data_IF_188026503167
#
_entry.id   IF_188026503167
#
_cell.length_a   1.000
_cell.length_b   1.000
_cell.length_c   1.000
_cell.angle_alpha   90.00
_cell.angle_beta   90.00
_cell.angle_gamma   90.00
#
_symmetry.space_group_name_H-M   'P 1'
#
loop_
_entity.id
_entity.type
_entity.pdbx_description
1 polymer ?
#
# COMPACT_ATOMS: atom_id res chain seq x y z
N UNK A 1 -5.91 -23.02 -32.81
CA UNK A 1 -6.76 -22.35 -31.63
C UNK A 1 -5.71 -22.00 -29.95
N UNK A 2 -5.06 -20.91 -30.18
CA UNK A 2 -4.43 -21.02 -28.90
C UNK A 2 -5.29 -19.93 -27.92
N UNK A 3 -5.25 -20.38 -26.79
CA UNK A 3 -6.09 -20.03 -25.83
C UNK A 3 -5.46 -19.23 -24.85
N UNK A 4 -4.81 -17.69 -25.21
CA UNK A 4 -3.87 -17.14 -24.68
C UNK A 4 -4.68 -16.71 -22.61
N UNK A 5 -4.57 -17.87 -21.82
CA UNK A 5 -4.50 -17.37 -20.34
C UNK A 5 -4.59 -15.93 -20.26
N UNK A 6 -4.69 -15.26 -19.80
CA UNK A 6 -4.55 -13.61 -19.30
C UNK A 6 -3.36 -14.05 -18.36
N UNK A 7 -2.04 -13.44 -17.99
CA UNK A 7 -0.86 -13.91 -17.19
C UNK A 7 -1.43 -11.95 -16.89
N UNK A 8 -2.15 -12.05 -15.52
CA UNK A 8 -2.01 -11.56 -14.41
C UNK A 8 -0.61 -11.05 -13.87
N UNK A 9 -0.19 -10.29 -14.56
CA UNK A 9 1.18 -9.90 -14.33
C UNK A 9 0.76 -8.68 -12.65
N UNK A 10 0.36 -9.17 -11.78
CA UNK A 10 0.01 -9.01 -10.23
C UNK A 10 0.94 -9.31 -9.21
N UNK A 11 2.13 -9.98 -9.46
CA UNK A 11 3.07 -11.34 -9.03
C UNK A 11 4.39 -9.75 -8.08
N UNK A 12 4.20 -8.46 -7.70
CA UNK A 12 5.16 -8.38 -6.95
C UNK A 12 4.54 -7.74 -5.98
N UNK A 13 4.09 -8.62 -5.21
CA UNK A 13 3.79 -8.17 -3.61
C UNK A 13 4.65 -7.86 -2.83
N UNK A 14 5.57 -7.11 -3.18
CA UNK A 14 7.00 -7.28 -1.79
C UNK A 14 6.28 -7.50 0.17
N UNK A 15 6.61 -8.13 0.11
CA UNK A 15 6.45 -9.10 1.60
C UNK A 15 7.26 -7.90 2.97
N UNK A 16 7.01 -6.83 3.84
CA UNK A 16 7.45 -5.95 4.54
C UNK A 16 7.10 -6.98 6.00
N UNK A 17 8.37 -7.51 6.50
CA UNK A 17 8.41 -7.92 8.07
C UNK A 17 8.70 -6.41 8.70
N UNK A 18 7.74 -5.67 9.37
CA UNK A 18 8.31 -4.79 10.30
C UNK A 18 7.50 -4.87 11.44
N UNK A 19 8.15 -4.66 12.40
CA UNK A 19 7.78 -4.17 14.30
C UNK A 19 7.46 -3.68 14.32
N UNK A 20 6.30 -3.23 14.89
CA UNK A 20 5.53 -2.04 15.29
C UNK A 20 5.50 -2.14 16.81
N UNK A 21 5.57 -1.23 17.22
CA UNK A 21 5.11 -1.09 18.77
C UNK A 21 3.39 -1.08 19.16
N UNK A 22 3.08 -1.53 20.48
CA UNK A 22 2.10 -1.81 20.92
C UNK A 22 0.68 -0.86 20.73
N UNK A 23 1.53 0.30 20.52
CA UNK A 23 0.54 1.78 20.24
C UNK A 23 -0.38 2.11 19.13
N UNK A 24 1.24 1.47 18.16
CA UNK A 24 0.89 1.97 16.41
C UNK A 24 -0.39 0.63 16.19
N UNK A 25 0.02 -0.94 16.80
CA UNK A 25 -0.74 -1.79 16.55
C UNK A 25 -2.05 -1.42 17.01
N UNK A 26 -2.49 -0.52 18.55
CA UNK A 26 -3.99 -0.80 18.75
C UNK A 26 -4.55 0.24 17.50
N UNK A 27 -3.79 1.15 17.71
CA UNK A 27 -4.29 2.49 16.62
C UNK A 27 -4.80 1.87 15.26
N UNK A 28 -3.99 1.56 14.38
CA UNK A 28 -4.21 0.61 12.88
C UNK A 28 -5.37 -0.31 13.38
N UNK A 29 -5.09 -1.40 14.50
CA UNK A 29 -6.51 -2.04 14.86
C UNK A 29 -7.93 -1.05 14.72
N UNK A 30 -8.04 -0.01 15.40
CA UNK A 30 -8.92 0.61 15.95
C UNK A 30 -9.55 1.62 14.50
N UNK A 31 -8.24 1.85 13.80
CA UNK A 31 -8.72 2.67 12.22
C UNK A 31 -9.44 1.40 11.28
N UNK A 32 -9.07 0.05 11.28
CA UNK A 32 -9.03 -0.81 10.43
C UNK A 32 -10.95 -0.98 10.78
N UNK A 33 -11.25 -1.40 12.20
CA UNK A 33 -12.44 -1.65 12.65
C UNK A 33 -13.25 -0.21 12.11
N UNK A 34 -13.07 0.77 12.46
CA UNK A 34 -14.31 1.62 12.11
C UNK A 34 -14.09 1.93 10.69
N UNK A 35 -13.20 1.64 9.98
CA UNK A 35 -13.74 1.92 8.04
C UNK A 35 -13.84 0.75 7.68
N UNK A 36 -13.99 -0.75 8.56
CA UNK A 36 -14.77 -1.67 7.95
C UNK A 36 -13.19 -2.40 7.24
N UNK A 37 -12.42 -2.09 7.23
CA UNK A 37 -10.98 -2.66 6.13
C UNK A 37 -9.89 -3.42 7.45
N UNK A 38 -9.07 -3.62 6.61
CA UNK A 38 -8.41 -5.20 7.44
C UNK A 38 -6.57 -3.77 7.90
N UNK A 39 -5.97 -4.43 8.64
CA UNK A 39 -5.19 -3.95 8.95
C UNK A 39 -4.00 -3.55 8.09
N UNK A 40 -3.85 -4.79 7.01
CA UNK A 40 -2.85 -4.77 5.80
C UNK A 40 -3.50 -3.63 4.93
N UNK A 41 -4.64 -3.24 4.77
CA UNK A 41 -5.24 -1.76 3.97
C UNK A 41 -4.78 -0.76 4.02
N UNK A 42 -4.91 -0.30 5.59
CA UNK A 42 -4.52 0.50 6.27
C UNK A 42 -3.14 1.16 6.47
N UNK A 43 -2.43 0.19 6.43
CA UNK A 43 -0.91 0.13 6.02
C UNK A 43 -0.77 0.60 4.51
N UNK A 44 -1.30 0.10 3.65
CA UNK A 44 -1.21 0.74 2.68
C UNK A 44 -1.70 1.77 1.96
N UNK A 45 -2.67 2.42 2.27
CA UNK A 45 -3.39 3.41 2.54
C UNK A 45 -2.31 4.84 2.62
N UNK A 46 -1.69 4.28 4.07
CA UNK A 46 -0.98 4.94 5.03
C UNK A 46 0.62 5.53 3.96
N UNK A 47 0.85 4.04 3.28
CA UNK A 47 1.81 4.32 2.73
C UNK A 47 1.24 5.08 0.84
N UNK A 48 0.28 4.88 1.05
CA UNK A 48 0.02 5.37 -0.24
C UNK A 48 -0.07 6.96 -0.51
N UNK A 49 -0.89 7.63 0.79
CA UNK A 49 -1.02 8.78 0.82
C UNK A 49 0.51 9.36 1.54
N UNK A 50 1.49 8.63 2.02
CA UNK A 50 2.72 9.06 2.29
C UNK A 50 3.65 9.53 0.87
N UNK A 51 4.09 8.45 0.10
CA UNK A 51 4.30 8.81 -1.50
C UNK A 51 3.81 9.60 -1.88
N UNK A 52 2.45 10.08 -1.97
CA UNK A 52 1.57 11.35 -3.05
C UNK A 52 2.00 12.35 -1.98
N UNK A 53 2.16 12.51 -1.18
CA UNK A 53 2.14 13.98 -0.26
C UNK A 53 4.27 14.01 -0.90
N UNK A 54 4.81 12.92 -0.74
CA UNK A 54 6.25 13.50 -0.55
C UNK A 54 6.78 13.35 -2.24
N UNK A 55 5.69 12.61 -3.45
CA UNK A 55 6.13 13.35 -4.30
C UNK A 55 5.81 14.64 -5.20
N UNK A 56 6.84 15.29 -5.09
CA UNK A 56 6.80 16.51 -5.84
C UNK A 56 6.20 16.45 -7.48
N UNK A 57 4.86 17.00 -7.56
CA UNK A 57 4.11 16.88 -8.54
C UNK A 57 4.95 18.11 -10.34
N UNK A 58 6.08 17.64 -9.65
CA UNK A 58 6.93 18.29 -10.92
C UNK A 58 7.27 17.61 -11.92
N UNK A 59 6.56 17.42 -13.19
CA UNK A 59 7.28 17.03 -13.91
C UNK A 59 8.72 17.87 -14.60
N UNK A 60 9.66 17.07 -15.85
CA UNK A 60 9.90 17.57 -16.67
C UNK A 60 11.49 18.67 -16.28
N UNK A 61 12.39 17.81 -16.45
CA UNK A 61 13.96 18.64 -16.38
C UNK A 61 14.71 17.63 -17.36
N UNK A 62 14.11 17.61 -18.70
CA UNK A 62 14.59 16.96 -19.83
C UNK A 62 15.95 17.73 -19.89
N UNK A 63 17.19 17.76 -20.34
CA UNK A 63 18.75 18.13 -20.25
C UNK A 63 19.62 16.96 -20.50
#
# INVERSE_FOLDING_TARGET
>A
MQTASPLHDDKSAHRLSVSLTAEQHRELNEIARKNRVSVAWVIREAIDRLLKEDMPLLHVGKE
#
